data_IF_862780515951
#
_entry.id   IF_862780515951
#
_cell.length_a   1.000
_cell.length_b   1.000
_cell.length_c   1.000
_cell.angle_alpha   90.00
_cell.angle_beta   90.00
_cell.angle_gamma   90.00
#
_symmetry.space_group_name_H-M   'P 1'
#
loop_
_entity.id
_entity.type
_entity.pdbx_description
1 polymer ?
#
# COMPACT_ATOMS: atom_id res chain seq x y z
N UNK A 1 21.35 -26.73 5.21
CA UNK A 1 21.22 -25.71 5.38
C UNK A 1 22.72 -25.49 5.17
N UNK A 2 23.67 -25.53 5.29
CA UNK A 2 24.64 -25.33 4.15
C UNK A 2 24.74 -24.37 2.82
N UNK A 3 23.85 -24.95 2.20
CA UNK A 3 23.59 -23.97 1.12
C UNK A 3 22.36 -22.71 1.03
N UNK A 4 21.82 -22.81 2.15
CA UNK A 4 20.92 -21.59 2.57
C UNK A 4 21.93 -20.32 2.22
N UNK A 5 22.77 -20.25 3.40
CA UNK A 5 24.13 -19.48 3.93
C UNK A 5 24.37 -18.81 2.38
N UNK A 6 25.40 -19.58 1.94
CA UNK A 6 25.85 -19.38 0.69
C UNK A 6 24.34 -18.37 -1.02
N UNK A 7 23.11 -18.77 -0.64
CA UNK A 7 22.02 -19.15 -1.04
C UNK A 7 21.73 -17.27 -0.91
N UNK A 8 21.62 -17.18 0.70
CA UNK A 8 21.38 -15.42 1.49
C UNK A 8 22.40 -14.91 0.81
N UNK A 9 23.79 -14.91 0.45
CA UNK A 9 24.81 -13.95 0.60
C UNK A 9 24.75 -13.62 -0.80
N UNK A 10 24.69 -14.52 -1.75
CA UNK A 10 24.44 -14.07 -3.23
C UNK A 10 23.36 -13.62 -3.31
N UNK A 11 22.18 -13.68 -2.62
CA UNK A 11 20.78 -12.58 -3.28
C UNK A 11 21.08 -11.51 -2.68
N UNK A 12 21.72 -11.29 -1.50
CA UNK A 12 22.18 -9.70 -0.46
C UNK A 12 22.91 -8.60 -1.74
N UNK A 13 23.99 -9.94 -2.44
CA UNK A 13 24.99 -9.35 -3.20
C UNK A 13 24.41 -8.60 -4.39
N UNK A 14 23.49 -9.73 -5.41
CA UNK A 14 22.61 -9.56 -6.01
C UNK A 14 21.27 -8.23 -5.78
N UNK A 15 21.20 -7.96 -4.82
CA UNK A 15 20.06 -6.76 -4.15
C UNK A 15 20.93 -5.76 -4.39
N UNK A 16 22.13 -6.06 -3.95
CA UNK A 16 23.50 -4.81 -3.70
C UNK A 16 23.63 -3.88 -5.25
N UNK A 17 24.03 -5.28 -6.19
CA UNK A 17 24.35 -5.09 -7.39
C UNK A 17 22.99 -3.81 -8.18
N UNK A 18 21.94 -4.61 -7.88
CA UNK A 18 21.08 -4.08 -8.64
C UNK A 18 20.04 -2.37 -8.22
N UNK A 19 20.79 -2.59 -6.94
CA UNK A 19 19.85 -0.87 -6.19
C UNK A 19 21.06 0.22 -5.77
N UNK A 20 22.30 0.03 -5.87
CA UNK A 20 23.54 0.59 -5.34
C UNK A 20 23.83 1.85 -6.68
N UNK A 21 23.72 2.98 -5.98
CA UNK A 21 24.16 3.87 -7.03
C UNK A 21 22.93 3.57 -8.24
N UNK A 22 21.81 3.35 -8.29
CA UNK A 22 20.80 3.16 -9.07
C UNK A 22 19.40 3.95 -9.52
N UNK A 23 19.01 4.38 -9.65
CA UNK A 23 17.60 4.92 -9.62
C UNK A 23 16.39 3.99 -9.85
N UNK A 24 14.84 4.17 -10.00
CA UNK A 24 14.27 3.59 -9.72
C UNK A 24 14.08 3.00 -11.23
N UNK A 25 13.80 1.25 -11.28
CA UNK A 25 13.75 1.17 -13.10
C UNK A 25 13.22 -0.46 -12.77
N UNK A 26 13.48 -1.01 -14.00
CA UNK A 26 13.64 -2.72 -13.76
C UNK A 26 14.60 -3.24 -13.05
N UNK A 27 14.91 -3.17 -11.95
CA UNK A 27 16.12 -3.43 -11.15
C UNK A 27 14.95 -3.92 -10.02
N UNK A 28 13.65 -3.14 -9.49
CA UNK A 28 12.44 -3.91 -8.82
C UNK A 28 11.81 -5.19 -9.67
N UNK A 29 11.88 -5.10 -10.90
CA UNK A 29 11.36 -6.56 -11.04
C UNK A 29 12.01 -7.59 -11.73
N UNK A 30 13.99 -7.02 -11.26
CA UNK A 30 14.61 -8.21 -11.32
C UNK A 30 14.44 -8.90 -10.31
N UNK A 31 14.39 -7.82 -8.99
CA UNK A 31 14.21 -7.95 -7.69
C UNK A 31 13.48 -9.27 -7.39
N UNK A 32 11.99 -8.70 -8.06
CA UNK A 32 11.25 -9.53 -7.67
C UNK A 32 11.43 -11.17 -7.92
N UNK A 33 11.87 -11.29 -9.39
CA UNK A 33 12.40 -11.99 -9.89
C UNK A 33 13.06 -13.04 -8.59
N UNK A 34 13.98 -12.38 -8.07
CA UNK A 34 15.15 -13.05 -7.26
C UNK A 34 14.23 -13.79 -6.36
N UNK A 35 12.81 -12.95 -5.76
CA UNK A 35 12.35 -13.02 -4.59
C UNK A 35 11.74 -14.07 -4.64
N UNK A 36 10.93 -14.42 -5.85
CA UNK A 36 9.91 -15.58 -6.27
C UNK A 36 10.61 -16.80 -6.75
N UNK A 37 11.93 -16.83 -6.92
CA UNK A 37 13.01 -17.72 -7.35
C UNK A 37 13.34 -18.16 -5.90
N UNK A 38 13.62 -17.17 -4.66
CA UNK A 38 13.99 -17.74 -3.52
C UNK A 38 12.63 -18.71 -2.79
N UNK A 39 11.58 -18.11 -3.30
CA UNK A 39 10.43 -18.54 -2.62
C UNK A 39 10.27 -20.14 -3.31
N UNK A 40 10.53 -20.07 -4.45
CA UNK A 40 10.09 -21.66 -5.18
C UNK A 40 11.47 -22.75 -4.74
N UNK A 41 12.36 -22.07 -4.68
CA UNK A 41 13.75 -23.25 -4.29
C UNK A 41 13.34 -23.27 -2.70
N UNK A 42 12.62 -23.20 -1.97
CA UNK A 42 12.66 -23.15 -0.39
C UNK A 42 11.47 -24.28 -0.36
N UNK A 43 10.01 -23.92 -0.91
CA UNK A 43 8.85 -24.73 -1.01
C UNK A 43 7.90 -24.72 -2.10
N UNK A 44 8.04 -25.12 -3.10
CA UNK A 44 7.18 -24.77 -4.36
C UNK A 44 5.12 -25.22 -3.97
N UNK A 45 5.25 -25.89 -2.70
CA UNK A 45 3.85 -25.56 -2.18
C UNK A 45 2.96 -24.31 -2.12
N UNK A 46 3.81 -23.59 -1.27
CA UNK A 46 3.57 -22.15 -0.92
C UNK A 46 2.68 -21.19 -2.02
N UNK A 47 3.59 -21.53 -3.33
CA UNK A 47 2.77 -21.00 -4.70
C UNK A 47 1.59 -21.10 -5.24
N UNK A 48 0.98 -22.34 -4.81
CA UNK A 48 -0.18 -22.94 -5.09
C UNK A 48 -1.02 -22.57 -4.21
N UNK A 49 -0.71 -22.56 -3.22
CA UNK A 49 -1.96 -21.48 -2.35
C UNK A 49 -2.37 -19.87 -2.99
N UNK A 50 -3.84 -19.26 -2.68
CA UNK A 50 -4.36 -18.31 -3.46
C UNK A 50 -3.95 -17.33 -3.33
N UNK A 51 -3.83 -16.97 -1.73
CA UNK A 51 -2.86 -15.73 -0.69
C UNK A 51 -1.67 -15.27 -1.67
N UNK A 52 -0.64 -16.38 -1.51
CA UNK A 52 0.66 -15.91 -2.16
C UNK A 52 0.60 -15.77 -3.75
N UNK A 53 -0.59 -16.29 -4.52
CA UNK A 53 -0.49 -16.08 -5.62
C UNK A 53 -0.98 -14.80 -5.99
N UNK A 54 -1.85 -14.24 -4.76
CA UNK A 54 -2.63 -13.33 -5.36
C UNK A 54 -1.32 -11.64 -4.85
N UNK A 55 -0.28 -12.35 -4.09
CA UNK A 55 0.82 -11.55 -3.52
C UNK A 55 2.01 -11.20 -4.55
N UNK A 56 1.89 -12.16 -5.31
CA UNK A 56 3.12 -12.39 -5.63
C UNK A 56 2.31 -11.94 -7.49
N UNK A 57 1.67 -12.26 -8.08
CA UNK A 57 1.07 -11.36 -8.76
C UNK A 57 1.20 -9.49 -8.78
N UNK A 58 0.73 -9.35 -7.13
CA UNK A 58 0.75 -7.82 -6.76
C UNK A 58 2.13 -7.14 -7.07
N UNK A 59 2.84 -8.33 -6.50
CA UNK A 59 4.38 -7.65 -6.28
C UNK A 59 5.10 -7.87 -8.09
N UNK A 60 4.66 -8.64 -8.95
CA UNK A 60 4.86 -8.52 -10.32
C UNK A 60 4.32 -7.16 -10.75
N UNK A 61 3.05 -6.95 -10.47
CA UNK A 61 2.28 -5.93 -11.31
C UNK A 61 2.77 -4.81 -10.39
N UNK A 62 3.33 -4.27 -9.35
CA UNK A 62 4.20 -3.34 -8.85
C UNK A 62 5.64 -3.31 -9.64
N UNK A 63 6.14 -3.84 -9.69
CA UNK A 63 7.43 -4.14 -10.40
C UNK A 63 7.46 -3.54 -11.75
N UNK A 64 5.92 -3.98 -12.67
CA UNK A 64 6.09 -3.42 -14.13
C UNK A 64 5.65 -2.15 -13.70
N UNK A 65 5.10 -1.61 -13.06
CA UNK A 65 4.61 -0.09 -12.99
C UNK A 65 5.46 0.66 -12.41
N UNK A 66 6.62 0.44 -11.69
CA UNK A 66 7.81 1.06 -11.69
C UNK A 66 8.59 1.29 -13.14
N UNK A 67 9.23 -0.20 -13.65
CA UNK A 67 9.67 -0.14 -14.90
C UNK A 67 8.98 0.82 -16.05
N UNK A 68 7.58 0.91 -16.29
CA UNK A 68 6.80 1.62 -17.44
C UNK A 68 7.03 2.99 -16.90
N UNK A 69 6.39 3.36 -15.69
CA UNK A 69 6.04 4.82 -15.10
C UNK A 69 6.56 5.12 -14.04
N UNK A 70 7.52 4.42 -13.32
CA UNK A 70 8.40 4.72 -12.13
C UNK A 70 7.20 5.19 -10.88
N UNK A 71 7.58 6.03 -9.89
CA UNK A 71 7.18 6.59 -8.85
C UNK A 71 7.36 5.93 -7.70
N UNK A 72 7.50 6.82 -6.25
CA UNK A 72 7.05 6.43 -4.74
C UNK A 72 6.16 6.14 -4.34
N UNK A 73 5.31 6.14 -5.00
CA UNK A 73 4.27 5.38 -4.65
C UNK A 73 3.70 3.88 -5.16
N UNK A 74 4.75 3.89 -6.11
CA UNK A 74 4.58 2.33 -6.33
C UNK A 74 5.53 1.33 -6.13
N UNK A 75 6.29 1.74 -5.40
CA UNK A 75 7.76 1.40 -4.54
C UNK A 75 7.18 1.35 -2.99
N UNK A 76 6.49 1.84 -2.63
CA UNK A 76 5.66 1.84 -1.68
C UNK A 76 4.67 0.51 -1.44
N UNK A 77 3.67 0.43 -2.48
CA UNK A 77 3.16 -0.60 -2.86
C UNK A 77 3.94 -2.13 -3.38
N UNK A 78 4.96 -2.00 -4.28
CA UNK A 78 5.95 -3.14 -4.02
C UNK A 78 6.40 -3.33 -2.37
N UNK A 79 6.97 -2.65 -1.79
CA UNK A 79 7.35 -2.67 -0.69
C UNK A 79 6.40 -3.96 -0.02
N UNK A 80 5.45 -3.05 0.29
CA UNK A 80 4.01 -3.86 1.66
C UNK A 80 3.78 -4.94 0.64
N UNK A 81 3.71 -5.01 -0.71
CA UNK A 81 4.08 -6.65 -1.30
C UNK A 81 4.36 -7.80 -1.00
N UNK A 82 5.76 -7.46 -0.79
CA UNK A 82 7.22 -7.95 -0.75
C UNK A 82 6.71 -8.76 1.15
N UNK A 83 6.32 -7.62 2.08
CA UNK A 83 6.03 -7.87 3.55
C UNK A 83 4.75 -8.95 3.41
N UNK A 84 4.13 -8.82 2.11
CA UNK A 84 2.86 -10.12 2.21
C UNK A 84 3.56 -11.24 2.30
N UNK A 85 4.36 -11.34 0.89
CA UNK A 85 4.97 -12.49 0.36
C UNK A 85 5.53 -12.74 1.35
N UNK A 86 6.40 -12.37 2.14
CA UNK A 86 7.11 -12.91 3.35
C UNK A 86 6.39 -13.15 4.48
N UNK A 87 5.43 -12.66 5.04
CA UNK A 87 4.12 -13.28 5.87
C UNK A 87 3.64 -14.45 5.06
N UNK A 88 3.49 -14.68 3.91
CA UNK A 88 2.52 -15.76 3.21
C UNK A 88 3.79 -17.06 3.54
N UNK A 89 4.80 -16.49 3.16
CA UNK A 89 5.81 -17.74 3.14
C UNK A 89 6.32 -18.58 4.78
N UNK A 90 5.74 -17.95 5.78
CA UNK A 90 5.44 -18.10 6.71
C UNK A 90 4.26 -18.79 7.03
N UNK A 91 3.19 -18.67 6.99
CA UNK A 91 1.91 -19.23 7.18
C UNK A 91 1.08 -18.55 5.84
N UNK A 92 0.55 -19.60 4.81
CA UNK A 92 -0.09 -19.29 3.92
C UNK A 92 -1.80 -18.98 4.06
N UNK A 93 -2.09 -19.37 5.10
CA UNK A 93 -3.85 -19.41 5.35
C UNK A 93 -3.59 -18.17 6.22
N UNK A 94 -2.91 -17.10 6.48
CA UNK A 94 -3.47 -15.81 6.99
C UNK A 94 -3.92 -14.66 6.26
N UNK A 95 -4.30 -14.13 7.13
CA UNK A 95 -5.24 -13.15 6.72
C UNK A 95 -4.37 -11.74 5.81
N UNK A 96 -4.45 -11.24 5.16
CA UNK A 96 -3.80 -9.89 4.12
C UNK A 96 -2.98 -9.28 5.26
N UNK A 97 -3.35 -8.56 6.25
CA UNK A 97 -3.33 -7.62 7.14
C UNK A 97 -2.39 -8.43 8.47
N UNK A 98 -2.49 -10.04 8.54
CA UNK A 98 -1.65 -10.02 9.74
C UNK A 98 -0.24 -10.78 8.91
N UNK A 99 -0.64 -11.09 7.33
CA UNK A 99 0.66 -11.46 6.89
C UNK A 99 1.48 -10.50 6.22
N UNK A 100 0.99 -8.46 6.44
CA UNK A 100 1.61 -8.39 6.38
C UNK A 100 2.21 -7.15 7.62
N UNK A 101 1.42 -7.44 8.94
CA UNK A 101 2.18 -7.46 9.58
C UNK A 101 3.37 -8.67 10.31
N UNK A 102 3.51 -10.12 10.07
CA UNK A 102 4.12 -11.05 10.45
C UNK A 102 5.76 -10.11 9.24
N UNK A 103 4.98 -9.95 8.41
CA UNK A 103 6.23 -9.95 7.48
C UNK A 103 7.28 -8.41 7.70
N UNK A 104 6.04 -7.42 8.20
CA UNK A 104 7.16 -6.51 8.81
C UNK A 104 8.48 -6.80 9.96
N UNK A 105 7.50 -7.70 11.06
CA UNK A 105 8.32 -8.04 12.01
C UNK A 105 9.33 -8.62 11.94
N UNK A 106 9.09 -9.38 10.34
CA UNK A 106 10.83 -10.14 9.86
C UNK A 106 11.30 -9.20 9.17
N UNK A 107 10.39 -8.88 8.73
CA UNK A 107 11.79 -7.68 7.37
C UNK A 107 12.75 -6.41 8.30
N UNK A 108 12.55 -6.64 9.52
CA UNK A 108 12.95 -5.51 10.53
C UNK A 108 14.07 -6.57 11.34
N UNK A 109 14.23 -7.81 10.67
CA UNK A 109 15.22 -8.76 10.89
C UNK A 109 15.14 -9.81 12.44
N UNK A 110 14.28 -9.74 12.95
CA UNK A 110 13.44 -10.74 14.03
C UNK A 110 13.77 -12.16 13.04
N UNK A 111 14.04 -12.38 12.12
CA UNK A 111 13.41 -13.47 11.35
C UNK A 111 15.15 -14.00 11.19
N UNK A 112 15.91 -12.82 11.03
CA UNK A 112 18.18 -12.89 10.73
C UNK A 112 17.91 -13.28 11.95
N UNK A 113 17.49 -13.11 13.45
CA UNK A 113 17.78 -12.97 14.91
C UNK A 113 18.04 -14.08 14.88
N UNK A 114 16.75 -14.80 15.08
CA UNK A 114 16.03 -16.03 15.08
C UNK A 114 16.95 -16.95 14.08
N UNK A 115 17.15 -17.24 13.34
CA UNK A 115 17.49 -17.90 12.24
C UNK A 115 18.96 -17.53 12.71
N UNK A 116 19.73 -16.94 12.87
CA UNK A 116 20.80 -16.89 13.65
C UNK A 116 20.99 -17.30 14.63
N UNK A 117 20.24 -17.01 15.97
CA UNK A 117 20.39 -18.20 17.20
C UNK A 117 20.21 -19.80 16.74
N UNK A 118 19.23 -19.76 15.64
CA UNK A 118 18.87 -21.20 15.57
C UNK A 118 19.99 -21.98 14.91
N UNK A 119 20.78 -21.37 13.82
CA UNK A 119 22.30 -21.97 13.44
C UNK A 119 22.93 -22.02 14.28
N UNK A 120 23.34 -21.25 15.64
CA UNK A 120 24.13 -21.60 16.14
C UNK A 120 23.55 -22.10 17.95
N UNK A 121 22.63 -22.90 17.61
CA UNK A 121 22.28 -24.12 18.50
C UNK A 121 22.11 -24.98 18.20
N UNK A 122 21.53 -25.16 16.72
CA UNK A 122 21.14 -26.83 16.44
C UNK A 122 22.61 -27.15 15.49
N UNK A 123 23.50 -26.69 15.89
CA UNK A 123 25.06 -27.13 15.66
C UNK A 123 25.43 -28.36 16.42
N UNK A 124 25.05 -29.33 16.37
CA UNK A 124 25.02 -30.53 17.18
C UNK A 124 26.29 -31.37 16.69
N UNK A 125 27.44 -30.91 16.25
CA UNK A 125 28.53 -31.72 15.80
C UNK A 125 29.88 -31.04 15.98
N UNK A 126 31.25 -31.66 15.95
CA UNK A 126 31.68 -31.43 17.49
C UNK A 126 32.37 -29.95 17.61
N UNK A 127 33.24 -30.26 19.19
CA UNK A 127 34.18 -29.30 19.89
C UNK A 127 34.28 -28.04 19.31
N UNK A 128 34.63 -28.30 17.88
CA UNK A 128 35.73 -26.69 16.72
C UNK A 128 34.81 -25.71 16.77
N UNK A 129 33.42 -26.25 16.32
CA UNK A 129 32.32 -25.40 15.67
C UNK A 129 31.95 -24.74 17.26
N UNK A 130 31.60 -25.00 17.87
CA UNK A 130 30.68 -24.59 19.49
C UNK A 130 31.97 -23.29 19.99
N UNK A 131 33.24 -23.68 19.52
CA UNK A 131 34.16 -22.77 19.80
C UNK A 131 34.40 -21.79 18.67
N UNK A 132 34.35 -21.67 17.61
CA UNK A 132 34.12 -20.66 16.99
C UNK A 132 32.69 -19.75 16.72
N UNK A 133 31.40 -20.29 17.17
CA UNK A 133 29.87 -19.98 17.32
C UNK A 133 30.39 -18.82 18.59
N UNK A 134 30.79 -19.63 19.76
CA UNK A 134 31.48 -18.64 20.87
C UNK A 134 32.15 -17.67 21.02
N UNK A 135 33.36 -17.71 19.71
CA UNK A 135 34.10 -16.89 19.79
C UNK A 135 33.89 -15.44 19.05
N UNK A 136 32.69 -16.01 17.99
CA UNK A 136 32.19 -14.84 17.56
C UNK A 136 31.17 -13.90 18.45
N UNK A 137 30.40 -15.14 19.10
CA UNK A 137 29.72 -14.43 19.71
C UNK A 137 30.21 -13.33 21.26
N UNK A 138 31.61 -13.61 21.18
CA UNK A 138 32.09 -13.03 22.38
C UNK A 138 32.38 -11.56 21.73
N UNK A 139 32.96 -11.82 20.66
CA UNK A 139 33.57 -10.72 19.52
C UNK A 139 32.79 -9.87 19.25
N UNK A 140 31.63 -10.68 18.64
CA UNK A 140 30.98 -9.43 17.92
C UNK A 140 29.80 -8.43 18.55
N UNK A 141 29.74 -8.47 19.95
CA UNK A 141 29.02 -7.18 20.80
C UNK A 141 30.14 -6.10 21.01
N UNK A 142 31.22 -6.57 21.44
CA UNK A 142 32.47 -5.55 21.58
C UNK A 142 32.83 -5.27 20.42
N UNK A 143 33.10 -5.68 19.03
CA UNK A 143 33.62 -5.29 17.79
C UNK A 143 32.64 -4.45 17.15
N UNK A 144 31.22 -4.54 17.18
CA UNK A 144 30.49 -3.75 17.09
C UNK A 144 30.51 -2.28 18.24
N UNK A 145 30.25 -2.66 19.37
CA UNK A 145 30.18 -1.20 20.02
C UNK A 145 32.08 -0.04 19.92
N UNK A 146 32.96 -1.19 19.30
CA UNK A 146 34.32 -0.54 19.20
C UNK A 146 34.19 0.12 17.53
N UNK A 147 33.38 -0.75 16.40
CA UNK A 147 33.13 -0.08 15.25
C UNK A 147 32.35 1.35 15.65
N UNK A 148 31.43 1.06 16.47
CA UNK A 148 30.32 2.22 16.67
C UNK A 148 31.20 3.63 17.25
N UNK A 149 32.11 3.57 18.33
CA UNK A 149 32.99 4.56 18.63
C UNK A 149 33.99 4.91 17.74
N UNK A 150 34.67 3.82 17.29
CA UNK A 150 35.34 4.25 15.83
C UNK A 150 34.87 5.64 15.34
N UNK A 151 33.26 5.12 15.03
CA UNK A 151 32.46 6.15 13.96
C UNK A 151 32.40 7.28 14.36
N UNK A 152 32.47 7.42 15.75
CA UNK A 152 32.14 8.49 17.08
C UNK A 152 33.55 9.42 16.64
N UNK A 153 34.90 8.64 17.09
CA UNK A 153 35.48 9.08 17.29
C UNK A 153 36.12 9.76 15.57
N UNK A 154 36.07 8.98 14.57
CA UNK A 154 36.62 9.76 13.34
C UNK A 154 35.25 10.85 12.54
N UNK A 155 34.29 11.24 13.35
CA UNK A 155 33.04 11.96 13.10
C UNK A 155 33.60 13.34 13.91
N UNK A 156 34.52 12.92 15.47
CA UNK A 156 34.76 14.23 16.17
C UNK A 156 35.77 14.78 15.96
N UNK A 157 37.24 14.06 14.85
CA UNK A 157 38.12 14.34 14.84
C UNK A 157 38.13 13.71 13.05
N UNK A 158 38.56 14.50 12.13
CA UNK A 158 38.75 13.72 10.76
C UNK A 158 40.50 13.01 10.22
N UNK A 159 41.16 13.41 11.63
CA UNK A 159 42.25 12.59 12.02
C UNK A 159 42.68 10.95 12.32
N UNK A 160 41.75 11.02 12.84
CA UNK A 160 41.38 9.29 13.34
C UNK A 160 40.89 8.36 12.31
N UNK A 161 41.50 8.88 11.73
CA UNK A 161 41.63 7.80 10.28
C UNK A 161 42.53 6.43 9.70
N UNK A 162 42.94 5.63 11.08
CA UNK A 162 43.38 4.40 11.06
C UNK A 162 43.37 3.55 9.28
N UNK A 163 42.11 3.75 8.63
CA UNK A 163 41.98 2.72 7.63
C UNK A 163 41.99 3.87 6.03
N UNK A 164 42.04 5.07 6.63
CA UNK A 164 41.74 6.07 5.12
C UNK A 164 42.73 6.06 3.96
N UNK A 165 43.59 5.34 4.23
CA UNK A 165 44.55 6.05 2.82
C UNK A 165 44.49 4.94 2.19
N UNK A 166 43.60 4.10 1.72
CA UNK A 166 43.30 3.19 0.50
C UNK A 166 41.72 3.45 0.27
N UNK A 167 40.83 2.68 1.18
CA UNK A 167 39.75 2.46 0.78
C UNK A 167 38.64 3.40 1.80
N UNK A 168 37.78 3.83 1.23
CA UNK A 168 35.96 4.72 2.03
C UNK A 168 35.43 4.00 1.43
N UNK A 169 35.16 3.04 2.51
CA UNK A 169 34.01 2.49 2.67
C UNK A 169 32.60 3.46 2.39
N UNK A 170 32.04 3.20 1.03
CA UNK A 170 30.51 3.69 0.50
C UNK A 170 29.42 3.41 1.45
N UNK A 171 29.31 4.57 2.47
CA UNK A 171 27.94 4.04 3.01
C UNK A 171 26.75 3.78 2.32
N UNK A 172 26.80 4.20 1.35
CA UNK A 172 25.35 3.83 0.93
C UNK A 172 25.08 2.71 0.32
N UNK A 173 26.24 1.76 0.17
CA UNK A 173 26.48 0.36 -0.20
C UNK A 173 26.85 -0.37 0.82
N UNK A 174 26.97 0.19 2.13
CA UNK A 174 27.08 -0.66 3.61
C UNK A 174 25.60 -0.95 3.82
N UNK A 175 24.65 0.32 3.88
CA UNK A 175 23.43 0.42 4.22
C UNK A 175 22.48 -0.52 3.53
N UNK A 176 22.54 -0.81 2.11
CA UNK A 176 22.12 -1.75 1.15
C UNK A 176 22.22 -2.96 1.64
N UNK A 177 23.26 -3.39 1.86
CA UNK A 177 23.85 -4.86 2.46
C UNK A 177 23.44 -4.86 3.70
N UNK A 178 23.47 -3.76 4.66
CA UNK A 178 22.64 -4.25 6.05
C UNK A 178 21.42 -4.53 6.12
N UNK A 179 20.51 -3.94 5.30
CA UNK A 179 19.20 -3.50 4.87
C UNK A 179 19.01 -5.05 4.19
N UNK A 180 19.52 -5.48 3.10
CA UNK A 180 19.50 -6.83 3.00
C UNK A 180 19.89 -7.83 3.77
N UNK A 181 20.65 -7.68 4.50
CA UNK A 181 20.72 -8.61 6.09
C UNK A 181 19.30 -8.64 6.82
N UNK A 182 18.49 -7.84 6.73
CA UNK A 182 17.23 -7.46 7.90
C UNK A 182 16.43 -8.26 7.32
N UNK A 183 16.02 -8.61 5.96
CA UNK A 183 14.77 -8.75 5.11
C UNK A 183 15.11 -10.34 4.73
N UNK A 184 16.43 -9.83 3.77
CA UNK A 184 16.61 -11.43 3.19
C UNK A 184 16.25 -13.05 3.62
N UNK A 185 16.73 -13.03 4.77
CA UNK A 185 16.93 -13.68 5.70
C UNK A 185 15.19 -14.36 6.24
N UNK A 186 14.25 -13.55 6.24
CA UNK A 186 13.22 -13.77 6.37
C UNK A 186 12.01 -14.33 5.08
N UNK A 187 12.64 -14.43 3.93
CA UNK A 187 12.74 -15.21 2.48
C UNK A 187 12.72 -17.15 3.25
N UNK A 188 14.04 -17.12 3.38
CA UNK A 188 14.65 -18.26 3.80
C UNK A 188 14.77 -19.12 4.79
N UNK A 189 14.25 -18.32 5.86
CA UNK A 189 14.10 -18.91 7.70
C UNK A 189 12.86 -18.00 7.85
N UNK A 190 11.72 -18.21 7.44
CA UNK A 190 10.49 -17.86 7.71
C UNK A 190 10.08 -17.32 9.51
N UNK A 191 9.71 -16.29 10.11
CA UNK A 191 9.08 -16.33 11.68
C UNK A 191 7.78 -15.66 11.38
N UNK A 192 6.87 -16.23 12.58
CA UNK A 192 5.46 -15.98 12.38
C UNK A 192 5.54 -15.71 14.03
N UNK A 193 5.39 -14.65 14.94
CA UNK A 193 4.52 -14.17 16.14
C UNK A 193 3.29 -14.90 16.04
N UNK A 194 3.65 -16.01 17.03
CA UNK A 194 2.41 -16.74 17.83
C UNK A 194 1.11 -16.00 18.31
N UNK A 195 0.72 -15.07 18.85
CA UNK A 195 -0.22 -14.43 19.43
C UNK A 195 -1.40 -14.04 18.45
N UNK A 196 -0.32 -13.32 17.38
CA UNK A 196 -1.14 -12.79 16.32
C UNK A 196 -1.81 -13.68 15.37
N UNK A 197 -0.95 -14.90 15.05
CA UNK A 197 -0.86 -16.15 14.27
C UNK A 197 -2.14 -16.92 14.77
N UNK A 198 -2.18 -17.26 15.90
CA UNK A 198 -2.94 -18.62 16.29
C UNK A 198 -4.28 -17.37 16.49
N UNK A 199 -4.31 -16.27 16.56
CA UNK A 199 -6.05 -15.28 16.92
C UNK A 199 -6.36 -15.31 15.59
N UNK A 200 -5.84 -15.53 14.61
CA UNK A 200 -6.33 -15.58 13.06
C UNK A 200 -6.32 -16.73 12.61
N UNK A 201 -5.67 -17.56 12.48
CA UNK A 201 -5.95 -19.32 12.01
C UNK A 201 -7.37 -19.44 12.43
N UNK A 202 -7.38 -19.27 14.52
CA UNK A 202 -9.28 -19.46 14.84
C UNK A 202 -9.69 -18.87 14.60
N UNK A 203 -10.14 -17.70 13.47
CA UNK A 203 -11.61 -17.06 13.01
C UNK A 203 -11.86 -17.91 11.96
N UNK A 204 -12.77 -18.48 11.01
CA UNK A 204 -13.42 -19.10 10.08
C UNK A 204 -14.00 -17.88 9.12
N UNK A 205 -14.36 -18.19 8.26
CA UNK A 205 -14.81 -16.87 7.35
C UNK A 205 -16.46 -17.42 7.64
N UNK A 206 -16.92 -18.58 7.66
CA UNK A 206 -18.04 -18.85 8.02
C UNK A 206 -18.98 -18.58 9.27
N UNK A 207 -20.37 -18.13 9.71
CA UNK A 207 -20.83 -17.93 10.72
C UNK A 207 -21.12 -19.39 11.25
N UNK A 208 -20.70 -20.08 11.99
CA UNK A 208 -21.68 -21.34 12.57
C UNK A 208 -22.52 -20.91 13.52
N UNK A 209 -23.98 -21.71 13.90
CA UNK A 209 -24.66 -21.23 15.22
C UNK A 209 -23.88 -22.22 16.08
N UNK A 210 -23.64 -21.21 17.06
CA UNK A 210 -23.15 -21.82 18.45
C UNK A 210 -24.73 -22.26 19.08
N UNK A 211 -24.83 -23.67 19.73
CA UNK A 211 -25.78 -24.19 20.60
C UNK A 211 -24.80 -24.28 22.04
N UNK A 212 -24.90 -23.22 22.95
CA UNK A 212 -24.04 -23.22 23.95
C UNK A 212 -25.65 -23.26 24.98
N UNK A 213 -26.01 -24.16 26.06
CA UNK A 213 -26.24 -24.03 26.96
C UNK A 213 -26.19 -22.80 27.83
N UNK A 214 -26.63 -21.68 26.96
CA UNK A 214 -26.27 -20.21 27.65
C UNK A 214 -27.12 -20.03 28.96
N UNK A 215 -25.47 -20.00 30.33
CA UNK A 215 -26.50 -19.57 31.50
C UNK A 215 -27.22 -18.42 31.69
N UNK A 216 -26.75 -17.62 30.89
CA UNK A 216 -27.78 -15.97 30.46
C UNK A 216 -28.65 -15.99 29.86
N UNK A 217 -29.40 -14.70 30.76
CA UNK A 217 -31.26 -14.70 30.09
C UNK A 217 -31.19 -14.38 28.37
N UNK A 218 -31.90 -15.30 27.92
CA UNK A 218 -32.49 -15.11 26.67
C UNK A 218 -32.78 -13.53 26.53
N UNK A 219 -33.18 -13.24 27.98
CA UNK A 219 -34.05 -11.31 27.34
C UNK A 219 -32.32 -10.54 26.73
N UNK A 220 -31.70 -10.90 27.08
CA UNK A 220 -30.44 -9.76 26.59
C UNK A 220 -30.36 -9.94 25.07
N UNK A 221 -30.46 -11.43 24.11
CA UNK A 221 -30.70 -11.17 22.64
C UNK A 221 -31.94 -10.71 22.26
N UNK A 222 -32.89 -10.30 22.72
CA UNK A 222 -33.91 -9.67 22.55
C UNK A 222 -34.17 -8.59 22.53
N UNK A 223 -32.97 -7.94 23.60
CA UNK A 223 -32.89 -6.53 23.85
C UNK A 223 -31.92 -5.89 22.69
N UNK A 224 -30.69 -6.71 22.97
CA UNK A 224 -29.82 -6.46 21.67
C UNK A 224 -30.20 -6.21 20.58
N UNK A 225 -31.33 -7.51 19.80
CA UNK A 225 -31.69 -7.38 18.51
C UNK A 225 -33.14 -6.13 18.13
N UNK A 226 -33.71 -5.64 19.33
CA UNK A 226 -34.88 -4.57 19.61
C UNK A 226 -33.77 -3.08 19.28
N UNK A 227 -32.56 -3.15 20.24
CA UNK A 227 -32.02 -1.94 19.99
C UNK A 227 -30.95 -1.58 18.76
N UNK A 228 -30.94 -2.86 18.11
CA UNK A 228 -30.31 -2.61 16.78
C UNK A 228 -31.24 -2.13 15.62
N UNK A 229 -32.79 -2.79 15.84
CA UNK A 229 -33.44 -2.37 14.99
C UNK A 229 -34.09 -0.91 15.02
N UNK A 230 -34.53 -0.36 16.52
CA UNK A 230 -34.66 0.88 16.91
C UNK A 230 -33.50 2.10 16.24
N UNK A 231 -32.26 1.50 16.64
CA UNK A 231 -31.03 2.11 15.85
C UNK A 231 -31.17 2.53 14.60
N UNK A 232 -31.02 1.28 13.21
CA UNK A 232 -31.17 0.91 12.12
C UNK A 232 -32.18 2.32 11.63
N UNK A 233 -33.10 1.68 12.39
CA UNK A 233 -34.53 2.78 11.78
C UNK A 233 -33.96 4.29 11.79
N UNK A 234 -33.53 4.52 12.82
CA UNK A 234 -33.18 5.59 13.69
C UNK A 234 -32.24 6.26 12.24
N UNK A 235 -31.03 5.58 12.24
CA UNK A 235 -30.09 6.15 11.39
C UNK A 235 -30.84 6.29 9.43
N UNK A 236 -31.21 5.20 9.13
CA UNK A 236 -31.88 5.31 7.86
C UNK A 236 -32.91 6.73 8.07
N UNK A 237 -33.36 6.64 8.34
CA UNK A 237 -34.44 8.25 8.76
C UNK A 237 -33.84 9.40 8.68
N UNK A 238 -32.37 9.56 9.20
CA UNK A 238 -31.48 10.45 9.47
C UNK A 238 -31.02 10.21 7.59
N UNK A 239 -30.21 9.52 7.62
CA UNK A 239 -29.73 9.31 6.28
C UNK A 239 -30.85 9.78 5.35
N UNK A 240 -31.73 9.76 4.88
CA UNK A 240 -32.64 9.63 4.42
C UNK A 240 -33.40 11.34 4.22
N UNK A 241 -33.41 11.93 5.56
CA UNK A 241 -33.20 13.63 5.16
C UNK A 241 -32.53 14.19 4.86
N UNK A 242 -30.82 13.47 5.39
CA UNK A 242 -30.07 14.03 4.84
C UNK A 242 -29.63 14.45 3.38
N UNK A 243 -30.38 13.17 2.58
CA UNK A 243 -29.92 13.00 1.24
C UNK A 243 -31.24 13.56 0.50
N UNK A 244 -32.27 13.92 1.06
CA UNK A 244 -33.15 15.12 0.47
C UNK A 244 -32.65 16.25 0.50
N UNK A 245 -32.50 16.79 1.77
CA UNK A 245 -31.48 18.34 2.23
C UNK A 245 -30.43 18.49 0.78
N UNK A 246 -29.52 17.04 0.87
CA UNK A 246 -28.05 17.50 -0.23
C UNK A 246 -28.97 17.61 -1.56
N UNK A 247 -30.08 17.05 -2.21
CA UNK A 247 -30.82 16.79 -3.42
C UNK A 247 -31.13 18.20 -3.75
N UNK A 248 -31.98 18.96 -2.91
CA UNK A 248 -32.60 19.98 -2.63
C UNK A 248 -31.14 20.93 -2.74
N UNK A 249 -30.12 21.42 -2.50
CA UNK A 249 -29.27 21.79 -2.66
C UNK A 249 -28.48 21.82 -3.71
N UNK A 250 -28.27 20.85 -4.15
CA UNK A 250 -27.68 20.60 -5.27
C UNK A 250 -28.96 21.23 -6.81
N UNK A 251 -30.26 20.61 -6.44
CA UNK A 251 -31.21 21.13 -7.55
C UNK A 251 -31.24 22.88 -7.49
N UNK A 252 -31.09 23.18 -6.21
CA UNK A 252 -31.49 24.65 -6.28
C UNK A 252 -30.05 25.55 -6.12
N UNK A 253 -28.82 25.12 -6.62
CA UNK A 253 -27.89 25.73 -6.99
C UNK A 253 -27.12 26.30 -6.19
N UNK A 254 -27.83 26.05 -4.95
CA UNK A 254 -27.25 27.26 -3.67
C UNK A 254 -25.95 27.02 -3.37
N UNK A 255 -25.20 25.76 -3.51
CA UNK A 255 -23.97 25.90 -3.28
C UNK A 255 -22.44 26.52 -4.21
N UNK A 256 -23.21 27.75 -5.18
CA UNK A 256 -22.32 27.62 -6.28
C UNK A 256 -21.95 29.47 -5.74
N UNK A 257 -21.09 29.88 -5.38
CA UNK A 257 -20.60 31.38 -4.97
C UNK A 257 -19.38 31.66 -5.09
N UNK A 258 -18.31 30.54 -4.64
CA UNK A 258 -16.91 30.70 -4.85
C UNK A 258 -16.16 28.97 -4.80
N UNK A 259 -14.53 29.33 -5.52
CA UNK A 259 -14.14 27.75 -5.63
C UNK A 259 -13.48 27.71 -4.08
N UNK A 260 -13.51 28.41 -3.48
CA UNK A 260 -13.14 28.38 -2.17
C UNK A 260 -14.81 27.28 -1.15
N UNK A 261 -15.64 27.79 -1.20
CA UNK A 261 -16.68 27.67 -0.73
C UNK A 261 -17.42 26.28 -1.14
N UNK A 262 -16.81 25.92 -2.22
CA UNK A 262 -17.51 24.35 -2.86
C UNK A 262 -16.21 23.32 -2.38
N UNK A 263 -14.64 24.03 -2.42
CA UNK A 263 -13.94 23.12 -2.19
C UNK A 263 -14.13 22.59 -0.16
N UNK A 264 -14.52 23.49 -0.04
CA UNK A 264 -14.61 23.71 1.61
C UNK A 264 -15.65 22.73 1.88
N UNK A 265 -16.81 22.90 1.13
CA UNK A 265 -18.16 22.25 1.68
C UNK A 265 -18.06 20.59 0.94
N UNK A 266 -17.01 20.53 -0.24
CA UNK A 266 -16.99 18.95 -0.45
C UNK A 266 -15.73 18.66 0.16
N UNK A 267 -15.00 18.91 1.15
CA UNK A 267 -13.88 18.37 2.16
C UNK A 267 -14.82 18.26 3.21
N UNK A 268 -15.16 18.78 3.30
CA UNK A 268 -15.93 18.39 4.64
C UNK A 268 -17.45 17.82 4.64
N UNK A 269 -17.84 17.69 3.29
CA UNK A 269 -19.07 16.87 3.26
C UNK A 269 -18.06 15.52 3.13
N UNK A 270 -17.19 15.19 2.34
CA UNK A 270 -16.75 14.15 2.13
C UNK A 270 -16.22 13.47 3.61
N UNK A 271 -15.55 14.49 4.51
CA UNK A 271 -14.87 14.10 5.93
C UNK A 271 -15.95 13.27 6.91
N UNK A 272 -17.01 14.48 6.89
CA UNK A 272 -18.09 14.13 7.63
C UNK A 272 -18.68 12.26 7.12
N UNK A 273 -19.07 12.50 5.98
CA UNK A 273 -19.54 11.09 5.45
C UNK A 273 -18.49 10.23 5.29
N UNK A 274 -17.12 9.86 5.51
CA UNK A 274 -16.10 9.09 6.07
C UNK A 274 -16.35 8.62 7.01
N UNK A 275 -16.53 9.71 7.92
CA UNK A 275 -17.16 9.15 9.67
C UNK A 275 -18.23 8.51 9.90
N UNK A 276 -19.10 9.15 8.94
CA UNK A 276 -20.66 8.38 9.80
C UNK A 276 -21.03 7.29 8.81
N UNK A 277 -20.10 6.87 7.54
CA UNK A 277 -20.16 5.65 7.12
C UNK A 277 -18.98 4.24 8.00
N UNK A 278 -18.15 4.65 8.39
CA UNK A 278 -17.15 4.10 9.59
C UNK A 278 -17.73 3.51 10.47
N UNK A 279 -18.77 4.72 11.52
CA UNK A 279 -19.15 4.47 12.20
C UNK A 279 -20.56 3.33 12.12
N UNK A 280 -21.32 3.49 11.04
CA UNK A 280 -22.18 2.56 10.63
C UNK A 280 -22.11 1.12 10.33
N UNK A 281 -20.68 1.33 9.38
CA UNK A 281 -19.92 0.27 9.23
C UNK A 281 -19.70 -0.73 10.92
N UNK A 282 -19.10 0.04 11.89
CA UNK A 282 -18.97 -0.33 12.91
C UNK A 282 -20.14 -1.17 13.67
N UNK A 283 -20.96 -0.15 13.47
CA UNK A 283 -22.58 -0.72 14.00
C UNK A 283 -23.37 -1.92 13.56
N UNK A 284 -22.76 -2.21 11.92
CA UNK A 284 -23.17 -3.48 11.16
C UNK A 284 -22.33 -4.46 11.79
N UNK A 285 -21.17 -4.13 11.86
CA UNK A 285 -20.24 -5.63 12.88
C UNK A 285 -20.50 -5.90 14.00
N UNK A 286 -20.80 -4.59 14.70
CA UNK A 286 -21.45 -5.66 16.15
C UNK A 286 -22.77 -6.13 15.83
N UNK A 287 -24.10 -5.41 15.18
CA UNK A 287 -25.28 -6.44 15.46
C UNK A 287 -24.97 -7.56 14.99
N UNK A 288 -24.60 -7.46 13.29
CA UNK A 288 -24.26 -8.67 12.71
C UNK A 288 -23.19 -9.82 13.37
N UNK A 289 -22.70 -9.73 14.05
CA UNK A 289 -21.93 -10.62 15.06
C UNK A 289 -22.37 -11.71 15.60
N UNK A 290 -21.78 -12.73 15.47
CA UNK A 290 -22.22 -14.38 16.10
C UNK A 290 -23.90 -14.46 16.07
N UNK A 291 -24.64 -15.37 16.87
CA UNK A 291 -26.28 -15.57 16.64
C UNK A 291 -27.31 -14.83 16.34
N UNK A 292 -26.94 -13.35 16.79
CA UNK A 292 -28.10 -12.44 15.85
C UNK A 292 -28.56 -12.67 14.52
N UNK A 293 -27.58 -13.62 13.81
CA UNK A 293 -27.72 -14.16 12.26
C UNK A 293 -28.24 -14.55 12.06
N UNK A 294 -28.98 -16.00 13.38
CA UNK A 294 -29.63 -17.17 13.27
C UNK A 294 -31.25 -16.84 14.12
N UNK A 295 -31.10 -15.36 14.93
CA UNK A 295 -32.16 -15.37 15.71
C UNK A 295 -33.49 -15.48 14.83
N UNK A 296 -34.38 -15.72 15.84
CA UNK A 296 -35.66 -15.93 14.88
C UNK A 296 -36.79 -14.70 14.72
N UNK A 297 -37.33 -14.17 13.57
CA UNK A 297 -37.70 -13.00 13.05
C UNK A 297 -36.63 -11.80 13.01
N UNK A 298 -35.40 -12.35 12.29
CA UNK A 298 -34.51 -11.36 12.57
C UNK A 298 -34.77 -10.84 10.98
N UNK A 299 -35.55 -11.09 10.41
CA UNK A 299 -35.99 -10.45 8.48
C UNK A 299 -36.34 -8.81 8.99
N UNK A 300 -36.90 -8.08 10.07
CA UNK A 300 -37.08 -6.61 9.92
C UNK A 300 -35.45 -6.09 9.90
N UNK A 301 -34.18 -6.21 10.84
CA UNK A 301 -32.77 -6.33 11.00
C UNK A 301 -32.07 -6.88 9.83
N UNK A 302 -32.33 -7.46 9.13
CA UNK A 302 -32.07 -7.92 8.00
C UNK A 302 -32.10 -6.61 7.03
N UNK A 303 -33.51 -6.09 6.61
CA UNK A 303 -34.24 -5.46 5.78
C UNK A 303 -33.81 -4.17 6.06
N UNK A 304 -33.66 -3.32 6.93
CA UNK A 304 -33.18 -2.10 7.55
C UNK A 304 -31.82 -2.02 7.57
N UNK A 305 -30.81 -3.18 7.13
CA UNK A 305 -29.88 -3.08 7.10
C UNK A 305 -29.27 -3.28 5.28
N UNK A 306 -30.32 -3.86 4.67
CA UNK A 306 -30.39 -3.31 3.49
C UNK A 306 -30.87 -2.68 2.57
N UNK A 307 -31.94 -1.23 3.25
CA UNK A 307 -32.13 -0.36 2.87
C UNK A 307 -31.19 0.61 3.57
N UNK A 308 -30.10 0.49 4.81
CA UNK A 308 -29.03 1.24 4.97
C UNK A 308 -28.02 1.39 4.13
N UNK A 309 -27.84 0.19 3.22
CA UNK A 309 -26.86 -0.31 2.11
C UNK A 309 -27.08 0.47 0.71
N UNK A 310 -28.32 0.51 0.95
CA UNK A 310 -29.40 0.90 -0.62
C UNK A 310 -29.21 2.86 -0.15
N UNK A 311 -29.51 2.96 0.35
CA UNK A 311 -28.99 4.83 0.72
C UNK A 311 -27.86 5.05 0.89
N UNK A 312 -27.03 4.40 1.62
CA UNK A 312 -25.27 4.52 1.10
C UNK A 312 -24.97 4.81 -0.01
N UNK A 313 -24.91 3.82 -0.84
CA UNK A 313 -24.79 3.86 -2.15
C UNK A 313 -25.90 4.70 -2.88
N UNK A 314 -27.06 4.88 -2.76
CA UNK A 314 -27.00 6.50 -3.60
C UNK A 314 -26.48 7.54 -2.74
N UNK A 315 -26.06 7.70 -1.69
CA UNK A 315 -25.19 9.01 -0.91
C UNK A 315 -24.00 8.90 -1.78
N UNK A 316 -23.25 7.82 -2.18
CA UNK A 316 -22.21 7.75 -3.05
C UNK A 316 -22.37 7.62 -4.02
N UNK A 317 -23.45 8.25 -4.98
CA UNK A 317 -23.98 8.50 -6.27
C UNK A 317 -24.00 10.31 -6.11
N UNK A 318 -24.72 10.55 -5.80
CA UNK A 318 -24.64 11.91 -5.05
C UNK A 318 -23.50 12.67 -5.04
N UNK A 319 -22.68 12.29 -3.78
CA UNK A 319 -21.20 12.53 -3.65
C UNK A 319 -19.91 12.57 -4.82
N UNK A 320 -20.52 11.61 -5.73
CA UNK A 320 -19.55 11.11 -7.10
C UNK A 320 -20.18 12.45 -8.33
N UNK A 321 -21.68 12.64 -7.91
CA UNK A 321 -21.87 13.80 -9.14
C UNK A 321 -21.26 15.15 -8.14
N UNK A 322 -21.54 15.47 -7.35
CA UNK A 322 -21.13 16.68 -6.97
C UNK A 322 -19.56 16.82 -6.94
N UNK A 323 -18.78 16.07 -7.32
CA UNK A 323 -17.39 16.12 -6.92
C UNK A 323 -16.94 16.18 -8.44
N UNK A 324 -17.75 15.54 -9.34
CA UNK A 324 -17.77 15.77 -11.13
C UNK A 324 -18.14 17.43 -11.70
N UNK A 325 -19.16 17.86 -10.84
CA UNK A 325 -19.16 19.07 -10.69
C UNK A 325 -18.00 19.87 -10.16
N UNK A 326 -17.34 19.94 -9.32
CA UNK A 326 -16.47 20.44 -8.80
C UNK A 326 -14.93 20.30 -9.59
N UNK A 327 -14.49 18.81 -10.36
CA UNK A 327 -13.42 18.70 -11.58
C UNK A 327 -14.20 19.45 -12.92
N UNK A 328 -15.40 19.71 -12.97
CA UNK A 328 -15.59 20.10 -14.14
C UNK A 328 -15.43 22.09 -14.13
N UNK A 329 -15.31 22.15 -13.19
CA UNK A 329 -15.46 23.82 -12.79
C UNK A 329 -14.12 24.20 -12.39
N UNK A 330 -13.21 22.90 -11.66
CA UNK A 330 -11.65 23.60 -11.16
C UNK A 330 -10.86 22.55 -11.21
N UNK A 331 -11.04 21.79 -12.50
CA UNK A 331 -9.54 20.76 -12.41
C UNK A 331 -9.92 19.83 -12.05
N UNK A 332 -8.82 18.85 -12.53
CA UNK A 332 -8.70 16.91 -12.11
C UNK A 332 -7.43 17.48 -11.51
N UNK A 333 -7.17 17.03 -9.90
CA UNK A 333 -6.21 16.74 -9.11
C UNK A 333 -5.85 15.89 -8.63
N UNK A 334 -4.96 15.05 -7.93
CA UNK A 334 -4.81 13.85 -7.25
C UNK A 334 -5.49 14.08 -5.80
N UNK A 335 -5.80 15.16 -5.11
CA UNK A 335 -7.05 15.02 -4.42
C UNK A 335 -8.40 14.72 -4.95
N UNK A 336 -8.79 15.32 -5.75
CA UNK A 336 -10.32 14.99 -6.43
C UNK A 336 -10.29 13.69 -7.43
N UNK A 337 -9.17 13.16 -7.71
CA UNK A 337 -9.20 11.41 -7.79
C UNK A 337 -8.96 10.49 -6.95
N UNK A 338 -8.94 11.01 -5.63
CA UNK A 338 -8.56 10.60 -4.39
C UNK A 338 -10.26 10.36 -3.57
N UNK A 339 -10.49 11.29 -3.93
CA UNK A 339 -11.95 11.26 -4.00
C UNK A 339 -12.83 9.94 -4.51
N UNK A 340 -12.74 10.18 -5.86
CA UNK A 340 -13.38 8.94 -6.85
C UNK A 340 -12.97 7.67 -6.06
N UNK A 341 -11.83 7.28 -5.88
CA UNK A 341 -10.81 6.27 -5.49
C UNK A 341 -11.65 5.96 -4.02
N UNK A 342 -11.81 7.18 -3.17
CA UNK A 342 -12.46 6.70 -1.74
C UNK A 342 -13.65 5.96 -1.87
N UNK A 343 -14.59 6.79 -3.10
CA UNK A 343 -15.83 6.39 -2.58
C UNK A 343 -16.27 4.91 -3.68
N UNK A 344 -15.13 4.74 -4.89
CA UNK A 344 -14.39 2.83 -4.95
C UNK A 344 -14.48 2.23 -3.70
N UNK A 345 -13.72 2.41 -3.55
CA UNK A 345 -13.47 1.64 -2.09
C UNK A 345 -14.68 1.62 -1.00
N UNK A 346 -15.44 2.36 -0.93
CA UNK A 346 -16.72 2.51 -0.17
C UNK A 346 -17.53 2.05 -0.46
N UNK A 347 -17.77 1.72 -2.08
CA UNK A 347 -18.68 0.75 -3.08
C UNK A 347 -18.66 -0.58 -2.71
N UNK A 348 -17.48 -1.05 -2.88
CA UNK A 348 -16.66 -2.17 -2.97
C UNK A 348 -16.69 -2.74 -1.51
N UNK A 349 -16.78 -1.94 -0.55
CA UNK A 349 -17.27 -2.09 1.30
C UNK A 349 -18.02 -2.59 1.21
N UNK A 350 -19.61 -1.74 0.79
CA UNK A 350 -20.60 -1.56 0.98
C UNK A 350 -21.72 -3.19 0.35
N UNK A 351 -20.46 -3.24 -1.13
CA UNK A 351 -21.08 -4.24 -1.43
C UNK A 351 -20.59 -5.84 -0.46
N UNK A 352 -19.34 -5.78 -0.25
CA UNK A 352 -18.56 -7.01 0.68
C UNK A 352 -19.48 -7.26 1.94
N UNK A 353 -20.09 -6.26 2.35
CA UNK A 353 -20.97 -6.04 3.30
C UNK A 353 -22.28 -6.70 3.31
N UNK A 354 -22.79 -6.45 2.16
CA UNK A 354 -24.24 -7.09 1.48
C UNK A 354 -23.94 -8.45 1.48
N UNK A 355 -22.43 -9.03 1.03
CA UNK A 355 -22.59 -10.44 0.71
C UNK A 355 -22.29 -11.19 2.18
N UNK A 356 -21.79 -10.09 3.18
CA UNK A 356 -21.89 -10.77 4.40
C UNK A 356 -22.71 -11.04 4.95
N UNK A 357 -24.46 -10.01 5.02
CA UNK A 357 -25.27 -9.98 5.68
C UNK A 357 -26.22 -11.62 4.73
N UNK A 358 -26.24 -11.43 3.73
CA UNK A 358 -26.48 -12.22 2.79
C UNK A 358 -26.22 -13.71 3.06
N UNK A 359 -24.82 -14.33 2.71
CA UNK A 359 -24.16 -15.28 3.35
C UNK A 359 -23.80 -15.26 4.44
N UNK A 360 -24.03 -15.08 5.29
CA UNK A 360 -23.76 -15.25 7.12
C UNK A 360 -22.37 -15.25 7.37
N UNK A 361 -21.76 -14.17 6.72
CA UNK A 361 -19.78 -14.50 6.70
C UNK A 361 -19.69 -14.05 8.03
N UNK A 362 -18.32 -14.23 8.75
CA UNK A 362 -18.20 -13.68 9.51
C UNK A 362 -17.43 -12.16 9.42
N UNK A 363 -16.96 -11.63 10.36
CA UNK A 363 -16.38 -9.55 10.19
C UNK A 363 -14.87 -10.26 9.94
N UNK A 364 -14.34 -11.51 10.54
CA UNK A 364 -12.42 -11.71 9.72
C UNK A 364 -12.89 -11.90 7.82
N UNK A 365 -13.44 -12.81 7.53
CA UNK A 365 -14.12 -12.76 6.00
C UNK A 365 -14.59 -10.87 5.60
N UNK A 366 -14.49 -9.83 5.78
CA UNK A 366 -14.75 -9.16 5.24
C UNK A 366 -13.73 -8.13 5.41
N UNK A 367 -12.95 -8.28 6.50
CA UNK A 367 -11.72 -7.81 6.58
C UNK A 367 -10.48 -8.29 5.44
N UNK A 368 -10.57 -9.89 5.34
CA UNK A 368 -9.99 -10.22 4.18
C UNK A 368 -9.68 -9.99 3.08
N UNK A 369 -11.30 -9.92 2.81
CA UNK A 369 -11.82 -9.83 1.47
C UNK A 369 -11.86 -8.18 1.22
N UNK A 370 -11.80 -7.37 1.97
CA UNK A 370 -11.76 -5.90 1.56
C UNK A 370 -10.28 -5.39 1.56
N UNK A 371 -9.49 -6.12 2.38
CA UNK A 371 -7.78 -5.99 2.32
C UNK A 371 -7.18 -6.13 1.13
N UNK A 372 -7.81 -7.37 0.36
CA UNK A 372 -7.52 -7.70 -1.14
C UNK A 372 -7.75 -7.12 -2.22
N UNK A 373 -9.20 -6.70 -2.06
CA UNK A 373 -9.98 -5.27 -2.64
C UNK A 373 -8.96 -4.09 -2.59
N UNK A 374 -8.48 -3.71 -1.27
CA UNK A 374 -8.07 -1.95 -1.35
C UNK A 374 -6.08 -2.59 -1.95
N UNK A 375 -5.80 -3.87 -1.43
CA UNK A 375 -4.29 -3.70 -1.92
C UNK A 375 -4.48 -3.80 -3.86
N UNK A 376 -5.47 -4.74 -4.32
CA UNK A 376 -5.72 -4.63 -5.74
C UNK A 376 -6.18 -3.16 -6.63
N UNK A 377 -7.20 -2.44 -5.80
CA UNK A 377 -7.44 -1.35 -6.18
C UNK A 377 -6.02 -0.31 -6.23
N UNK A 378 -5.48 -0.16 -5.18
CA UNK A 378 -4.30 0.42 -5.12
C UNK A 378 -3.13 0.43 -6.33
N UNK A 379 -3.21 -0.95 -6.62
CA UNK A 379 -1.93 -1.35 -7.89
C UNK A 379 -2.68 -0.96 -9.24
N UNK A 380 -3.73 -1.31 -9.02
CA UNK A 380 -4.38 -0.33 -10.67
C UNK A 380 -4.12 1.56 -10.17
N UNK A 381 -3.95 1.61 -9.62
CA UNK A 381 -4.15 2.89 -9.29
C UNK A 381 -3.00 3.50 -9.71
N UNK A 382 -1.92 3.10 -8.92
CA UNK A 382 -0.73 3.20 -9.28
C UNK A 382 -0.11 2.70 -11.28
N UNK A 383 -0.68 1.80 -11.58
CA UNK A 383 -0.17 1.53 -13.13
C UNK A 383 -1.16 2.49 -14.07
N UNK A 384 -1.30 3.71 -13.68
CA UNK A 384 -2.14 4.72 -14.87
C UNK A 384 -1.10 5.94 -14.96
N UNK A 385 -0.79 6.76 -15.81
CA UNK A 385 -0.36 7.76 -15.78
C UNK A 385 -0.65 9.12 -15.58
N UNK A 386 -1.08 9.38 -14.06
CA UNK A 386 -2.11 10.64 -13.54
C UNK A 386 -1.66 11.84 -14.27
N UNK A 387 -0.54 11.71 -14.13
CA UNK A 387 0.20 13.55 -14.34
C UNK A 387 0.02 14.07 -15.77
N UNK A 388 -0.25 12.80 -17.32
CA UNK A 388 -0.47 12.67 -18.70
C UNK A 388 -2.32 13.03 -18.29
N UNK A 389 -2.82 11.90 -17.66
CA UNK A 389 -3.87 12.00 -17.44
C UNK A 389 -4.71 13.56 -16.91
N UNK A 390 -4.49 14.24 -15.28
CA UNK A 390 -4.38 15.27 -15.41
C UNK A 390 -4.48 16.24 -16.51
N UNK A 391 -2.79 16.20 -16.78
CA UNK A 391 -2.57 17.13 -18.08
C UNK A 391 -3.34 17.54 -18.96
N UNK A 392 -4.00 16.25 -19.73
CA UNK A 392 -4.63 16.27 -20.71
C UNK A 392 -6.01 16.42 -20.30
N UNK A 393 -6.91 16.14 -18.86
CA UNK A 393 -8.10 17.05 -18.78
C UNK A 393 -7.98 18.40 -18.74
N UNK A 394 -7.04 18.50 -18.06
CA UNK A 394 -7.32 20.24 -17.56
C UNK A 394 -6.78 21.00 -18.75
N UNK A 395 -5.94 20.70 -19.87
CA UNK A 395 -6.12 21.80 -20.69
C UNK A 395 -7.20 21.70 -21.81
N UNK A 396 -7.98 20.64 -21.68
CA UNK A 396 -9.22 20.39 -22.58
C UNK A 396 -10.25 20.70 -21.92
N UNK A 397 -10.75 20.35 -20.98
CA UNK A 397 -12.08 20.20 -20.73
C UNK A 397 -11.91 21.21 -19.25
N UNK A 398 -10.84 22.30 -18.61
CA UNK A 398 -11.61 22.94 -17.17
C UNK A 398 -11.43 24.18 -17.70
N UNK A 399 -12.76 24.55 -16.86
CA UNK A 399 -13.14 26.02 -17.04
C UNK A 399 -11.96 26.93 -16.29
N UNK A 400 -11.59 26.38 -15.41
CA UNK A 400 -10.50 26.60 -14.65
C UNK A 400 -8.94 26.66 -14.66
N UNK A 401 -8.20 27.04 -15.11
CA UNK A 401 -6.35 26.19 -16.05
C UNK A 401 -5.60 27.08 -14.56
N UNK A 402 -4.83 25.95 -13.88
CA UNK A 402 -4.12 26.40 -13.16
C UNK A 402 -2.68 25.43 -13.70
N UNK A 403 -1.78 26.20 -14.63
CA UNK A 403 -0.78 26.48 -14.82
C UNK A 403 0.30 26.28 -14.38
N UNK A 404 0.65 26.25 -12.77
CA UNK A 404 1.63 26.29 -11.82
C UNK A 404 1.46 24.87 -11.25
N UNK A 405 0.20 24.13 -11.19
CA UNK A 405 -0.09 23.13 -10.61
C UNK A 405 0.26 22.42 -11.23
N UNK A 406 0.08 22.45 -12.77
CA UNK A 406 0.39 21.34 -14.27
C UNK A 406 1.87 20.77 -13.98
N UNK A 407 2.82 22.01 -14.10
CA UNK A 407 3.84 22.40 -14.08
C UNK A 407 4.58 21.43 -12.79
N UNK A 408 4.38 21.38 -11.23
CA UNK A 408 4.52 20.99 -10.24
C UNK A 408 4.23 19.10 -10.04
N UNK A 409 3.07 18.68 -11.64
CA UNK A 409 2.91 17.52 -11.24
C UNK A 409 4.52 16.60 -12.16
N UNK A 410 4.48 15.34 -11.98
CA UNK A 410 5.57 14.42 -12.62
C UNK A 410 5.61 14.83 -13.91
N UNK A 411 7.10 15.00 -14.49
CA UNK A 411 7.44 14.85 -15.89
C UNK A 411 7.32 14.45 -16.94
N UNK A 412 6.00 13.50 -17.00
CA UNK A 412 5.61 12.65 -17.96
C UNK A 412 4.68 13.36 -18.48
N UNK A 413 3.77 14.40 -17.91
CA UNK A 413 3.76 15.56 -18.75
C UNK A 413 3.98 16.61 -19.81
N UNK A 414 5.50 17.30 -19.83
CA UNK A 414 6.39 17.92 -20.34
C UNK A 414 5.80 17.95 -21.97
N UNK A 415 5.50 16.59 -23.12
CA UNK A 415 5.10 17.30 -24.01
C UNK A 415 4.13 17.48 -24.07
N UNK A 416 2.95 17.64 -23.20
CA UNK A 416 1.28 18.05 -23.54
C UNK A 416 1.56 19.44 -22.90
N UNK A 417 2.72 19.87 -21.96
CA UNK A 417 2.82 21.78 -21.75
C UNK A 417 3.97 21.90 -22.73
N UNK A 418 4.58 21.31 -23.48
CA UNK A 418 5.60 21.71 -24.64
C UNK A 418 4.27 22.52 -25.40
N UNK A 419 3.30 20.83 -26.63
CA UNK A 419 2.36 21.10 -27.27
C UNK A 419 1.31 22.54 -26.81
N UNK A 420 1.52 22.77 -25.94
CA UNK A 420 0.41 23.81 -25.10
C UNK A 420 1.28 25.00 -25.53
N UNK A 421 2.29 25.18 -24.74
CA UNK A 421 3.19 26.35 -25.13
C UNK A 421 3.14 27.06 -26.50
N UNK A 422 3.72 26.33 -27.42
CA UNK A 422 3.56 26.78 -28.95
C UNK A 422 2.22 27.60 -29.53
N UNK A 423 0.96 27.49 -28.76
CA UNK A 423 -0.20 28.21 -28.73
C UNK A 423 -0.23 29.22 -27.96
N UNK A 424 -0.16 29.48 -26.88
CA UNK A 424 0.29 30.04 -25.34
C UNK A 424 1.43 30.80 -24.87
N UNK A 425 2.13 31.80 -25.42
CA UNK A 425 3.53 32.67 -24.83
C UNK A 425 3.53 32.52 -23.25
N UNK A 426 4.47 32.22 -22.56
CA UNK A 426 4.86 33.33 -21.57
C UNK A 426 5.32 31.70 -20.67
N UNK A 427 5.38 30.76 -20.76
CA UNK A 427 5.65 29.70 -20.56
C UNK A 427 6.96 28.91 -20.61
N UNK A 428 7.46 29.94 -21.46
CA UNK A 428 8.96 29.00 -21.67
C UNK A 428 9.82 28.98 -20.83
N UNK A 429 9.82 29.88 -19.81
CA UNK A 429 11.03 29.85 -18.58
C UNK A 429 10.54 28.86 -17.93
N UNK A 430 9.01 28.45 -17.44
CA UNK A 430 9.00 27.43 -16.73
C UNK A 430 9.04 25.85 -17.59
N UNK A 431 8.73 26.10 -19.06
CA UNK A 431 9.00 24.68 -19.59
C UNK A 431 10.52 24.16 -19.67
N UNK A 432 11.25 25.27 -19.95
CA UNK A 432 12.86 24.98 -19.84
C UNK A 432 13.65 24.72 -18.41
N UNK A 433 13.50 25.07 -17.38
CA UNK A 433 13.17 24.49 -16.15
C UNK A 433 13.17 23.45 -16.16
N UNK A 434 11.97 22.73 -16.11
CA UNK A 434 11.19 21.90 -15.76
C UNK A 434 11.99 20.59 -17.07
N UNK A 435 12.12 20.52 -18.02
CA UNK A 435 13.13 20.29 -19.48
C UNK A 435 14.29 19.86 -18.73
N UNK A 436 14.91 21.02 -18.23
CA UNK A 436 16.48 20.63 -17.50
C UNK A 436 16.57 20.01 -16.66
N UNK A 437 15.28 20.32 -15.79
CA UNK A 437 15.63 19.52 -14.37
C UNK A 437 15.41 18.12 -14.73
N UNK A 438 14.54 17.58 -15.79
CA UNK A 438 14.03 15.96 -16.41
C UNK A 438 15.44 15.44 -16.87
N UNK A 439 16.39 16.58 -17.66
CA UNK A 439 17.15 16.30 -18.52
C UNK A 439 18.33 15.81 -17.43
N UNK A 440 18.75 16.88 -16.18
CA UNK A 440 19.91 15.99 -15.62
C UNK A 440 19.97 15.33 -14.62
N UNK A 441 18.66 15.15 -14.53
CA UNK A 441 18.44 13.83 -13.48
C UNK A 441 18.26 12.56 -14.47
N UNK A 442 17.98 12.65 -15.51
CA UNK A 442 18.05 11.22 -16.68
C UNK A 442 19.52 10.91 -16.82
N UNK A 443 20.19 12.04 -17.36
CA UNK A 443 21.43 12.00 -17.88
C UNK A 443 22.50 11.34 -16.52
N UNK A 444 22.00 11.96 -14.88
CA UNK A 444 22.99 11.38 -14.15
C UNK A 444 23.24 9.81 -13.92
N UNK A 445 22.46 9.02 -14.59
CA UNK A 445 22.63 7.97 -14.80
C UNK A 445 22.44 7.20 -16.36
N UNK A 446 23.30 7.68 -17.17
CA UNK A 446 23.73 7.19 -18.57
C UNK A 446 23.65 5.59 -18.99
N UNK A 447 24.08 5.19 -18.31
CA UNK A 447 24.64 3.52 -18.61
C UNK A 447 24.11 2.27 -17.64
N UNK A 448 23.12 1.99 -17.01
CA UNK A 448 22.76 1.77 -16.13
C UNK A 448 21.44 1.17 -15.94
N UNK A 449 21.73 0.03 -16.93
CA UNK A 449 20.60 -0.77 -17.67
C UNK A 449 19.09 -1.25 -16.56
N UNK A 450 19.57 -1.10 -15.18
CA UNK A 450 19.09 -1.28 -13.71
C UNK A 450 18.18 -0.01 -13.60
N UNK A 451 18.19 1.20 -13.62
CA UNK A 451 17.41 2.39 -14.01
C UNK A 451 16.48 2.58 -14.72
N UNK A 452 16.55 1.95 -16.02
CA UNK A 452 15.81 2.13 -17.01
C UNK A 452 14.31 1.97 -16.48
N UNK A 453 13.54 2.72 -17.22
CA UNK A 453 12.09 2.88 -16.50
C UNK A 453 11.83 3.47 -18.51
N UNK A 454 10.40 2.64 -19.12
CA UNK A 454 10.04 3.33 -20.32
C UNK A 454 9.59 4.31 -20.34
N UNK A 455 8.65 5.47 -19.53
CA UNK A 455 8.11 6.67 -19.44
C UNK A 455 9.30 7.99 -19.15
N UNK A 456 10.45 7.82 -18.56
CA UNK A 456 11.27 8.32 -18.76
C UNK A 456 12.56 8.42 -20.16
N UNK A 457 12.63 6.82 -20.26
CA UNK A 457 13.67 6.78 -21.93
C UNK A 457 12.41 7.16 -22.79
N UNK A 458 10.99 7.39 -23.31
CA UNK A 458 10.33 7.55 -24.00
C UNK A 458 9.80 9.38 -23.91
N UNK A 459 10.52 9.72 -22.99
CA UNK A 459 10.47 11.55 -22.62
C UNK A 459 11.64 11.81 -22.94
N UNK A 460 12.71 11.85 -23.03
CA UNK A 460 13.94 12.05 -23.28
C UNK A 460 13.89 12.36 -24.79
N UNK A 461 13.41 10.52 -25.61
CA UNK A 461 13.94 10.66 -27.32
C UNK A 461 12.37 11.68 -28.26
N UNK A 462 11.83 12.18 -26.69
CA UNK A 462 10.82 13.14 -26.83
C UNK A 462 11.59 14.81 -27.25
N UNK A 463 12.21 14.97 -25.81
CA UNK A 463 12.47 16.28 -25.83
C UNK A 463 13.91 16.47 -26.48
N UNK A 464 14.62 15.26 -27.15
CA UNK A 464 15.79 15.35 -27.40
C UNK A 464 15.61 15.73 -29.66
N UNK A 465 14.28 15.11 -29.97
CA UNK A 465 14.06 15.17 -31.44
C UNK A 465 12.61 16.40 -31.72
N UNK A 466 12.57 17.00 -30.13
CA UNK A 466 11.73 18.46 -30.23
C UNK A 466 12.20 19.19 -29.51
N UNK A 467 13.28 19.60 -29.55
CA UNK A 467 14.36 20.54 -28.56
C UNK A 467 13.16 22.00 -28.34
N UNK A 468 13.56 22.14 -27.14
CA UNK A 468 12.42 23.91 -26.94
C UNK A 468 13.35 24.87 -28.00
N UNK A 469 12.43 25.53 -28.74
CA UNK A 469 13.08 26.82 -29.43
C UNK A 469 13.53 27.64 -28.24
N UNK A 470 14.80 27.94 -29.22
CA UNK A 470 15.63 29.33 -28.45
C UNK A 470 15.07 30.82 -28.59
#
# INVERSE_FOLDING_TARGET
MKYGFFLLLAAIILQNYLFYNQNFGINFLALNVLVLTLLLVRNRDYLKQINTQLASLGSVLCGMTIAFYGGDTSIFLYIFSILLLIGYNSIAQLSPYVSAFNGFVSFIGIASFNAGANLLTKADTPTNQRRFSKQIQLLLPPLAITLCFYGLYYWANPNFSFLSTTYTLDAGYLFLFLVGLTWIPALIFPYSPNAFTESDLSRPNTLKRIRTRFKGHLLQLKWEYRQGVIMLVMLNSLLAIFLVVELQSLYSGSKAQSAYELSQSVHDGINVLIISILLAITLILFYFRKNLNFFPNNQTLVKQAYTWIGLNILLLAVTTHTNSLYVQNYGLTYKRIGVYLWLLLTGLGLFTTLLKIHQKKTNAYLFRVNSWITYFVFILMVAMPWAKIITHYNLNYSRSLDLSYLFSLHHSNLPQLQAYSETHPGLEDKLSFAVESFQKRYERYPDAWQSWNYSDWKLYQHLTSHPLKK
#
